data_IF_306612015081
#
_entry.id   IF_306612015081
#
_cell.length_a   1.000
_cell.length_b   1.000
_cell.length_c   1.000
_cell.angle_alpha   90.00
_cell.angle_beta   90.00
_cell.angle_gamma   90.00
#
_symmetry.space_group_name_H-M   'P 1'
#
loop_
_entity.id
_entity.type
_entity.pdbx_description
1 polymer ?
#
# COMPACT_ATOMS: atom_id res chain seq x y z
N UNK A 1 -50.83 5.27 -6.25
CA UNK A 1 -51.61 4.99 -6.85
C UNK A 1 -50.30 4.31 -7.60
N UNK A 2 -50.32 2.97 -7.38
CA UNK A 2 -50.17 1.84 -8.26
C UNK A 2 -49.42 1.79 -10.06
N UNK A 3 -48.57 1.39 -10.20
CA UNK A 3 -47.87 -0.11 -10.70
C UNK A 3 -47.94 -0.07 -11.90
N UNK A 4 -47.08 -0.70 -13.14
CA UNK A 4 -46.77 -1.72 -14.07
C UNK A 4 -45.35 -1.32 -14.74
N UNK A 5 -44.97 -2.36 -14.60
CA UNK A 5 -44.03 -3.75 -15.25
C UNK A 5 -44.10 -4.17 -16.48
N UNK A 6 -43.57 -4.36 -17.17
CA UNK A 6 -43.26 -5.34 -18.32
C UNK A 6 -42.25 -4.89 -19.38
N UNK A 7 -40.96 -5.50 -20.02
CA UNK A 7 -40.26 -5.69 -21.34
C UNK A 7 -39.41 -6.55 -21.14
N UNK A 8 -39.55 -8.08 -21.04
CA UNK A 8 -38.86 -8.84 -22.20
C UNK A 8 -37.94 -8.75 -22.60
N UNK A 9 -36.44 -9.42 -22.26
CA UNK A 9 -36.02 -10.87 -22.64
C UNK A 9 -35.43 -10.45 -24.06
N UNK A 10 -34.13 -10.82 -24.27
CA UNK A 10 -33.63 -11.55 -25.19
C UNK A 10 -32.16 -11.68 -24.71
N UNK A 11 -31.90 -13.31 -24.94
CA UNK A 11 -31.18 -13.99 -24.85
C UNK A 11 -29.89 -14.36 -26.07
N UNK A 12 -28.46 -14.48 -25.44
CA UNK A 12 -27.46 -15.13 -26.13
C UNK A 12 -26.32 -15.09 -25.80
N UNK A 13 -26.53 -16.89 -25.62
CA UNK A 13 -25.39 -17.42 -25.68
C UNK A 13 -24.13 -17.22 -26.37
N UNK A 14 -22.87 -17.11 -25.82
CA UNK A 14 -21.55 -17.34 -26.10
C UNK A 14 -20.39 -17.53 -25.40
N UNK A 15 -20.36 -19.40 -25.73
CA UNK A 15 -19.10 -19.93 -24.85
C UNK A 15 -18.20 -19.73 -26.17
N UNK A 16 -16.82 -19.55 -25.79
CA UNK A 16 -15.40 -19.55 -26.70
C UNK A 16 -13.97 -20.17 -25.46
N UNK A 17 -14.21 -21.21 -25.67
CA UNK A 17 -13.29 -21.24 -25.30
C UNK A 17 -11.59 -21.60 -26.35
N UNK A 18 -10.07 -21.06 -26.04
CA UNK A 18 -9.17 -21.22 -26.30
C UNK A 18 -8.43 -21.78 -25.71
N UNK A 19 -7.65 -22.81 -25.96
CA UNK A 19 -6.95 -23.74 -25.65
C UNK A 19 -5.49 -23.37 -26.12
N UNK A 20 -4.02 -23.31 -25.44
CA UNK A 20 -2.74 -23.53 -26.01
C UNK A 20 -1.30 -22.84 -25.54
N UNK A 21 -0.73 -24.27 -24.72
CA UNK A 21 0.87 -24.62 -24.64
C UNK A 21 1.89 -23.81 -24.36
N UNK A 22 2.62 -24.33 -23.80
CA UNK A 22 4.10 -24.53 -22.87
C UNK A 22 5.18 -23.91 -23.58
N UNK A 23 5.95 -23.39 -23.75
CA UNK A 23 7.35 -23.46 -23.85
C UNK A 23 8.23 -23.63 -22.80
N UNK A 24 9.23 -24.30 -22.67
CA UNK A 24 10.21 -24.30 -21.68
C UNK A 24 11.71 -24.35 -22.91
N UNK A 25 12.70 -23.84 -21.89
CA UNK A 25 13.89 -24.27 -22.54
C UNK A 25 14.76 -23.14 -23.15
N UNK A 26 15.73 -22.41 -22.56
CA UNK A 26 17.04 -22.61 -23.17
C UNK A 26 18.11 -22.20 -21.78
N UNK A 27 18.50 -23.12 -21.41
CA UNK A 27 19.84 -22.60 -20.58
C UNK A 27 21.24 -22.16 -22.08
N UNK A 28 22.11 -21.53 -21.12
CA UNK A 28 22.88 -21.11 -21.68
C UNK A 28 24.19 -20.49 -21.15
N UNK A 29 25.39 -21.47 -20.85
CA UNK A 29 26.48 -20.52 -20.29
C UNK A 29 27.38 -20.30 -20.99
N UNK A 30 28.14 -18.90 -20.57
CA UNK A 30 29.32 -18.45 -20.65
C UNK A 30 29.97 -17.35 -19.80
N UNK A 31 31.16 -17.22 -19.57
CA UNK A 31 32.21 -17.49 -19.22
C UNK A 31 32.50 -16.47 -17.88
N UNK A 32 34.19 -17.19 -17.53
CA UNK A 32 35.31 -16.92 -16.73
C UNK A 32 35.47 -14.87 -16.71
N UNK A 33 35.83 -15.43 -15.18
CA UNK A 33 36.60 -14.56 -14.21
C UNK A 33 38.07 -14.38 -13.45
N UNK A 34 39.03 -14.86 -13.91
CA UNK A 34 40.05 -14.98 -13.27
C UNK A 34 40.77 -13.71 -12.46
N UNK A 35 40.94 -13.73 -11.24
CA UNK A 35 41.75 -13.03 -10.18
C UNK A 35 42.29 -13.91 -9.41
N UNK A 36 43.37 -13.12 -9.18
CA UNK A 36 44.62 -13.87 -8.46
C UNK A 36 44.61 -13.71 -7.35
N UNK A 37 45.11 -15.07 -6.38
CA UNK A 37 44.96 -14.95 -5.24
C UNK A 37 46.72 -15.39 -5.03
N UNK A 38 47.78 -14.46 -4.80
CA UNK A 38 48.97 -14.41 -4.55
C UNK A 38 49.48 -14.12 -2.94
N UNK A 39 49.82 -14.75 -1.74
CA UNK A 39 50.68 -15.17 -1.18
C UNK A 39 50.60 -13.40 -0.27
N UNK A 40 50.11 -13.73 0.98
CA UNK A 40 51.33 -13.46 1.75
C UNK A 40 51.22 -14.23 3.57
N UNK A 41 52.20 -14.31 4.15
CA UNK A 41 53.05 -15.48 5.24
C UNK A 41 52.53 -14.33 6.80
N UNK A 42 52.19 -16.03 7.43
CA UNK A 42 52.32 -15.71 9.10
C UNK A 42 52.29 -14.77 10.00
N UNK A 43 51.53 -14.56 10.99
CA UNK A 43 52.18 -14.30 12.43
C UNK A 43 51.11 -14.98 13.93
N UNK A 44 51.44 -16.15 14.20
CA UNK A 44 51.01 -16.29 15.43
C UNK A 44 51.17 -15.70 16.70
N UNK A 45 50.01 -15.05 17.69
CA UNK A 45 50.02 -14.31 18.68
C UNK A 45 49.07 -14.48 19.61
N UNK A 46 49.25 -15.42 20.30
CA UNK A 46 48.44 -15.28 21.81
C UNK A 46 46.91 -14.76 22.29
N UNK A 47 45.97 -15.47 22.75
CA UNK A 47 44.98 -15.49 23.32
C UNK A 47 45.34 -14.14 24.54
N UNK A 48 44.11 -13.38 24.18
CA UNK A 48 43.68 -12.33 25.74
C UNK A 48 41.78 -12.00 25.08
N UNK A 49 41.08 -12.59 26.38
CA UNK A 49 40.64 -12.61 27.15
C UNK A 49 38.94 -11.78 26.46
N UNK A 50 37.73 -12.88 25.90
CA UNK A 50 36.72 -12.05 26.28
C UNK A 50 35.38 -11.55 26.63
N UNK A 51 36.04 -10.44 26.92
CA UNK A 51 35.07 -9.14 27.46
C UNK A 51 34.39 -8.46 26.61
N UNK A 52 32.84 -9.25 26.83
CA UNK A 52 31.50 -8.87 25.53
C UNK A 52 31.00 -7.93 26.44
N UNK A 53 30.96 -6.52 27.05
CA UNK A 53 30.64 -5.89 27.46
C UNK A 53 31.20 -4.35 27.05
N UNK A 54 30.99 -3.60 26.06
CA UNK A 54 30.90 -2.38 25.72
C UNK A 54 30.33 -2.43 23.99
N UNK A 55 29.38 -1.89 23.80
CA UNK A 55 28.84 -1.61 22.94
C UNK A 55 27.29 -1.47 22.69
N UNK A 56 26.48 -1.16 23.65
CA UNK A 56 25.24 -0.23 23.95
C UNK A 56 25.46 0.83 23.59
N UNK A 57 24.34 1.39 22.88
CA UNK A 57 24.00 2.38 22.14
C UNK A 57 24.59 2.54 20.54
N UNK A 58 24.03 2.05 20.17
CA UNK A 58 23.46 2.40 18.31
C UNK A 58 21.73 2.33 18.42
N UNK A 59 20.64 3.09 18.43
CA UNK A 59 19.48 3.21 18.46
C UNK A 59 18.76 2.03 18.21
N UNK A 60 17.91 0.80 19.00
CA UNK A 60 17.04 0.14 19.10
C UNK A 60 15.73 1.10 18.40
N UNK A 61 16.13 1.02 17.51
CA UNK A 61 14.55 1.37 15.95
C UNK A 61 13.34 0.31 17.21
N UNK A 62 12.90 0.88 17.51
CA UNK A 62 11.72 0.55 18.02
C UNK A 62 10.93 -0.73 17.40
N UNK A 63 11.23 -2.07 17.12
CA UNK A 63 10.28 -3.44 16.33
C UNK A 63 9.63 -4.03 17.63
N UNK A 64 8.26 -3.89 17.45
CA UNK A 64 7.65 -5.18 18.74
C UNK A 64 7.02 -4.03 19.37
N UNK A 65 6.20 -3.21 19.44
CA UNK A 65 5.30 -2.39 19.97
C UNK A 65 5.04 -1.07 18.94
N UNK A 66 4.31 -1.44 17.55
CA UNK A 66 4.09 -0.52 16.75
C UNK A 66 2.66 -0.96 17.07
N UNK A 67 1.90 -1.54 17.53
CA UNK A 67 0.44 -1.26 16.93
C UNK A 67 -0.56 -0.80 18.43
N UNK A 68 0.41 -0.55 19.50
CA UNK A 68 -0.37 0.49 20.31
C UNK A 68 0.12 1.59 19.76
N UNK A 69 1.10 2.54 19.74
CA UNK A 69 1.46 3.44 19.20
C UNK A 69 0.85 3.86 17.70
N UNK A 70 0.55 2.88 16.95
CA UNK A 70 0.14 3.24 15.59
C UNK A 70 -1.90 3.38 15.67
N UNK A 71 -2.31 2.32 16.65
CA UNK A 71 -3.82 2.46 17.09
C UNK A 71 -4.05 4.16 17.98
N UNK A 72 -3.55 4.27 18.93
CA UNK A 72 -3.44 5.68 19.49
C UNK A 72 -3.08 7.06 18.67
N UNK A 73 -2.45 6.92 17.88
CA UNK A 73 -2.33 7.88 16.59
C UNK A 73 -3.31 7.61 15.92
N UNK A 74 -3.89 6.52 15.49
CA UNK A 74 -4.97 6.83 14.82
C UNK A 74 -6.26 7.42 15.09
N UNK A 75 -6.56 6.57 16.40
CA UNK A 75 -7.78 7.50 17.41
C UNK A 75 -7.37 8.91 17.81
N UNK A 76 -6.17 9.55 17.66
CA UNK A 76 -5.89 10.86 18.01
C UNK A 76 -6.59 11.65 16.36
N UNK A 77 -6.11 11.30 15.72
CA UNK A 77 -6.36 11.71 14.37
C UNK A 77 -7.69 11.78 13.59
N UNK A 78 -8.40 10.73 14.36
CA UNK A 78 -10.20 10.62 13.92
C UNK A 78 -10.88 11.88 14.04
N UNK A 79 -10.80 12.12 15.43
CA UNK A 79 -11.96 13.61 15.26
C UNK A 79 -11.20 14.96 14.49
N UNK A 80 -9.83 15.19 14.05
CA UNK A 80 -9.29 15.92 12.98
C UNK A 80 -9.61 15.41 11.74
N UNK A 81 -10.09 14.08 11.46
CA UNK A 81 -10.07 13.89 10.20
C UNK A 81 -11.24 14.08 9.83
N UNK A 82 -12.25 13.28 10.94
CA UNK A 82 -14.16 14.12 10.84
C UNK A 82 -14.12 15.28 10.80
N UNK A 83 -13.64 16.37 11.47
CA UNK A 83 -13.86 17.46 11.33
C UNK A 83 -14.05 17.87 10.16
N UNK A 84 -12.39 17.63 9.92
CA UNK A 84 -12.40 17.85 7.88
C UNK A 84 -13.08 17.48 6.87
N UNK A 85 -13.98 16.34 7.25
CA UNK A 85 -14.91 15.29 6.47
C UNK A 85 -14.23 14.40 5.45
N UNK A 86 -12.57 13.87 5.64
CA UNK A 86 -11.77 13.12 5.80
C UNK A 86 -12.36 11.46 5.49
N UNK A 87 -12.60 11.74 6.36
CA UNK A 87 -13.72 10.40 7.27
C UNK A 87 -15.06 11.22 7.48
N UNK A 88 -16.15 10.10 7.48
CA UNK A 88 -17.19 10.04 7.80
C UNK A 88 -17.70 10.27 9.28
N UNK A 89 -18.31 10.56 9.63
CA UNK A 89 -18.58 10.91 11.06
C UNK A 89 -18.92 9.58 12.01
N UNK A 90 -19.46 8.71 11.28
CA UNK A 90 -19.43 7.15 12.05
C UNK A 90 -18.10 6.44 11.84
N UNK A 91 -17.55 7.09 11.17
CA UNK A 91 -15.67 5.91 10.50
C UNK A 91 -14.77 6.15 11.29
N UNK A 92 -13.71 5.47 11.63
CA UNK A 92 -12.99 5.69 12.56
C UNK A 92 -11.30 5.52 11.83
N UNK A 93 -10.21 6.29 12.02
CA UNK A 93 -9.07 5.81 11.24
C UNK A 93 -8.55 4.43 11.77
N UNK A 94 -8.40 3.71 12.57
CA UNK A 94 -8.35 2.73 12.65
C UNK A 94 -8.65 1.59 11.97
N UNK A 95 -10.20 1.55 11.36
CA UNK A 95 -11.28 0.86 10.73
C UNK A 95 -10.33 1.02 8.96
N UNK A 96 -10.54 2.27 8.62
CA UNK A 96 -10.04 2.92 7.50
C UNK A 96 -8.89 2.40 6.79
N UNK A 97 -8.05 2.70 8.35
CA UNK A 97 -6.54 2.29 7.87
C UNK A 97 -5.97 0.91 7.82
N UNK A 98 -6.82 0.07 8.42
CA UNK A 98 -6.60 -1.15 8.72
C UNK A 98 -5.63 -1.97 7.68
N UNK A 99 -6.15 -1.76 6.56
CA UNK A 99 -5.25 -2.66 4.75
C UNK A 99 -4.08 -1.91 4.52
N UNK A 100 -3.68 -1.03 5.22
CA UNK A 100 -2.79 -0.04 4.77
C UNK A 100 -1.28 -0.63 5.57
N UNK A 101 -0.30 -0.89 5.31
CA UNK A 101 0.84 -1.59 6.09
C UNK A 101 1.30 -0.25 7.04
N UNK A 102 0.94 0.98 6.40
CA UNK A 102 1.81 2.38 6.14
C UNK A 102 0.52 3.21 6.53
N UNK A 103 0.73 3.78 7.88
CA UNK A 103 -0.34 5.26 8.21
C UNK A 103 -0.56 6.35 7.32
N UNK A 104 0.76 6.89 6.68
CA UNK A 104 0.98 7.92 6.52
C UNK A 104 0.25 7.35 4.91
N UNK A 105 0.41 6.36 3.92
CA UNK A 105 -0.05 5.94 3.00
C UNK A 105 -1.87 5.95 3.23
N UNK A 106 -1.95 5.14 3.96
CA UNK A 106 -3.64 5.76 4.24
C UNK A 106 -4.35 6.70 4.75
N UNK A 107 -3.45 7.83 5.19
CA UNK A 107 -3.83 9.23 5.17
C UNK A 107 -3.47 9.72 4.19
N UNK A 108 -2.86 9.62 3.22
CA UNK A 108 -2.48 10.26 1.66
C UNK A 108 -3.98 9.45 0.77
N UNK A 109 -4.49 7.81 1.07
CA UNK A 109 -5.56 7.68 0.15
C UNK A 109 -6.39 8.45 0.71
N UNK A 110 -6.95 8.44 1.85
CA UNK A 110 -8.09 9.26 2.62
C UNK A 110 -8.09 10.75 1.87
N UNK A 111 -7.29 11.51 2.35
CA UNK A 111 -6.99 12.58 1.60
C UNK A 111 -7.30 12.50 -0.32
N UNK A 112 -6.46 12.14 -0.50
CA UNK A 112 -6.84 11.65 -2.33
C UNK A 112 -8.31 11.37 -2.64
N UNK A 113 -8.72 10.66 -1.59
CA UNK A 113 -10.39 10.30 -2.07
C UNK A 113 -11.10 11.23 -1.81
N UNK A 114 -10.83 12.41 -1.05
CA UNK A 114 -11.93 13.23 -0.15
C UNK A 114 -11.40 14.59 -1.74
N UNK A 115 -10.30 14.92 -1.68
CA UNK A 115 -9.95 15.84 -2.80
C UNK A 115 -10.32 15.69 -4.12
N UNK A 116 -10.45 14.59 -4.48
CA UNK A 116 -10.76 13.81 -6.16
C UNK A 116 -12.42 13.56 -5.96
N UNK A 117 -12.98 13.52 -5.29
CA UNK A 117 -14.24 12.97 -4.92
C UNK A 117 -14.79 11.54 -5.17
N UNK A 118 -13.59 10.84 -5.24
CA UNK A 118 -13.08 9.20 -5.52
C UNK A 118 -13.73 8.42 -4.13
N UNK A 119 -14.30 7.51 -4.78
CA UNK A 119 -14.61 6.28 -3.74
C UNK A 119 -13.78 6.08 -3.30
N UNK A 120 -12.90 6.02 -1.54
CA UNK A 120 -12.41 5.49 -0.61
C UNK A 120 -12.46 4.15 -1.17
N UNK A 121 -13.18 3.26 -0.96
CA UNK A 121 -13.16 1.85 -1.24
C UNK A 121 -12.41 1.57 -2.29
N UNK A 122 -12.77 1.84 -3.73
CA UNK A 122 -11.87 1.53 -5.13
C UNK A 122 -11.11 2.08 -4.57
N UNK A 123 -10.01 3.09 -4.06
CA UNK A 123 -8.92 3.85 -4.05
C UNK A 123 -8.15 2.93 -3.06
N UNK A 124 -8.78 2.30 -1.81
CA UNK A 124 -8.12 1.22 -0.85
C UNK A 124 -7.84 0.14 -1.86
N UNK A 125 -9.02 -0.34 -2.00
CA UNK A 125 -8.60 -1.73 -2.53
C UNK A 125 -7.62 -1.46 -4.07
N UNK A 126 -7.54 -0.73 -4.70
CA UNK A 126 -6.33 -0.47 -5.78
C UNK A 126 -5.18 -0.38 -5.30
N UNK A 127 -4.81 0.42 -3.52
CA UNK A 127 -3.88 0.94 -3.07
C UNK A 127 -2.97 -0.31 -2.31
N UNK A 128 -3.95 -1.28 -1.97
CA UNK A 128 -3.94 -2.15 -1.05
C UNK A 128 -3.09 -3.26 -2.03
N UNK A 129 -4.11 -3.86 -2.54
CA UNK A 129 -4.67 -5.22 -3.27
C UNK A 129 -5.52 -5.52 -2.67
N UNK A 130 -6.28 -5.24 -1.33
CA UNK A 130 -6.78 -6.14 -0.78
C UNK A 130 -8.40 -5.37 -0.74
N UNK A 131 -9.49 -6.38 -1.43
CA UNK A 131 -10.38 -5.78 -2.05
C UNK A 131 -11.55 -6.04 -0.79
N UNK A 132 -12.27 -5.06 -0.36
CA UNK A 132 -13.25 -5.36 0.90
C UNK A 132 -14.12 -6.13 0.33
N UNK A 133 -15.48 -6.81 1.45
CA UNK A 133 -16.45 -7.47 1.09
C UNK A 133 -17.79 -6.82 0.34
N UNK A 134 -17.18 -5.42 0.11
CA UNK A 134 -18.30 -4.65 -0.62
C UNK A 134 -18.26 -4.37 -1.87
N UNK A 135 -19.57 -4.17 -2.72
CA UNK A 135 -19.97 -4.35 -4.37
C UNK A 135 -18.92 -3.54 -4.63
N UNK A 136 -17.79 -3.99 -5.41
CA UNK A 136 -16.22 -3.49 -5.99
C UNK A 136 -16.95 -2.93 -7.86
N UNK A 137 -17.98 -3.62 -7.93
CA UNK A 137 -18.55 -3.46 -9.32
C UNK A 137 -18.61 -2.12 -10.01
N UNK A 138 -18.92 -1.15 -8.89
CA UNK A 138 -18.26 0.17 -10.00
C UNK A 138 -16.95 1.08 -9.76
N UNK A 139 -15.81 0.23 -8.99
CA UNK A 139 -14.86 0.74 -9.21
C UNK A 139 -13.81 0.09 -10.16
N UNK A 140 -13.42 1.19 -11.22
CA UNK A 140 -12.38 0.77 -12.05
C UNK A 140 -11.51 -0.09 -11.61
N UNK A 141 -11.24 -1.44 -12.08
CA UNK A 141 -11.17 -2.74 -11.21
C UNK A 141 -9.34 -2.91 -12.23
N UNK A 142 -8.57 -2.38 -10.61
CA UNK A 142 -7.30 -2.78 -11.24
C UNK A 142 -6.88 -4.72 -11.62
N UNK A 143 -6.61 -4.36 -12.66
CA UNK A 143 -6.06 -5.54 -12.93
C UNK A 143 -5.41 -6.78 -11.58
N UNK A 144 -6.62 -7.87 -11.35
CA UNK A 144 -6.22 -8.01 -9.80
C UNK A 144 -4.89 -8.27 -9.28
N UNK A 145 -4.64 -8.73 -8.16
CA UNK A 145 -3.49 -8.99 -7.04
C UNK A 145 -2.80 -8.10 -6.56
N UNK A 146 -2.31 -6.92 -7.72
CA UNK A 146 -1.39 -5.97 -7.02
C UNK A 146 -1.36 -4.63 -6.88
N UNK A 147 -1.11 -4.41 -5.41
CA UNK A 147 -0.98 -3.67 -5.17
C UNK A 147 -0.40 -1.74 -5.80
N UNK A 148 -1.20 -0.80 -6.11
CA UNK A 148 -0.67 0.22 -7.01
C UNK A 148 0.13 1.30 -6.12
N UNK A 149 0.74 2.02 -6.55
CA UNK A 149 0.78 3.39 -6.02
C UNK A 149 0.08 4.37 -6.05
N UNK A 150 -0.18 5.17 -5.10
CA UNK A 150 -0.98 5.93 -4.97
C UNK A 150 -1.68 6.97 -6.18
N UNK A 151 -0.43 7.21 -6.83
CA UNK A 151 -0.06 7.99 -7.92
C UNK A 151 -0.81 6.97 -9.08
N UNK A 152 -0.76 5.65 -9.31
CA UNK A 152 -1.42 4.73 -10.56
C UNK A 152 -2.53 4.24 -9.90
N UNK A 153 -2.52 4.05 -8.65
CA UNK A 153 -4.47 4.46 -8.50
C UNK A 153 -5.37 5.45 -8.69
N UNK A 154 -4.62 6.69 -8.62
CA UNK A 154 -5.33 8.44 -8.93
C UNK A 154 -5.93 7.86 -10.13
N UNK A 155 -4.73 7.92 -11.05
CA UNK A 155 -4.67 7.51 -12.55
C UNK A 155 -5.73 6.98 -13.24
N UNK A 156 -5.73 5.64 -12.92
CA UNK A 156 -6.50 4.32 -12.71
C UNK A 156 -8.11 4.79 -12.36
N UNK A 157 -8.02 5.61 -11.08
CA UNK A 157 -9.77 5.97 -11.09
C UNK A 157 -10.03 7.62 -12.01
N UNK A 158 -9.35 7.95 -11.23
CA UNK A 158 -9.85 9.24 -12.54
C UNK A 158 -8.61 9.69 -13.59
N UNK A 159 -8.53 9.68 -14.57
CA UNK A 159 -7.77 9.36 -15.60
C UNK A 159 -7.28 11.02 -15.99
N UNK A 160 -8.61 12.03 -16.10
CA UNK A 160 -8.19 13.13 -16.39
C UNK A 160 -7.74 14.02 -15.47
N UNK A 161 -7.75 13.34 -14.18
CA UNK A 161 -7.00 14.08 -12.92
C UNK A 161 -5.70 14.51 -13.21
N UNK A 162 -4.95 15.41 -12.60
CA UNK A 162 -3.56 15.09 -11.88
C UNK A 162 -3.03 14.36 -10.97
N UNK A 163 -2.74 13.05 -11.81
CA UNK A 163 -2.84 12.11 -10.87
C UNK A 163 -1.00 12.40 -9.72
N UNK A 164 0.10 12.92 -9.97
CA UNK A 164 1.18 13.07 -9.17
C UNK A 164 0.89 14.43 -8.07
N UNK A 165 0.29 15.46 -8.89
CA UNK A 165 0.25 16.67 -8.18
C UNK A 165 -0.95 16.42 -7.11
N UNK A 166 -2.10 15.48 -7.32
CA UNK A 166 -3.05 14.36 -6.34
C UNK A 166 -2.54 13.91 -5.33
N UNK A 167 -1.48 13.24 -5.59
CA UNK A 167 -0.97 11.99 -4.83
C UNK A 167 0.37 12.71 -3.98
N UNK A 168 0.73 13.94 -4.34
CA UNK A 168 1.78 14.99 -3.73
C UNK A 168 1.07 15.66 -2.34
N UNK A 169 -0.15 16.00 -2.75
CA UNK A 169 -1.12 16.85 -1.85
C UNK A 169 -1.81 15.99 -1.19
N UNK A 170 -2.12 15.20 -1.41
CA UNK A 170 -2.39 14.22 -0.58
C UNK A 170 -1.78 13.69 0.63
N UNK A 171 -0.20 13.36 0.29
CA UNK A 171 1.10 12.77 0.73
C UNK A 171 1.32 13.98 1.65
N UNK A 172 1.61 15.40 1.35
CA UNK A 172 1.16 16.53 2.45
C UNK A 172 0.71 16.98 3.00
N UNK A 173 -0.94 16.41 2.97
CA UNK A 173 -1.71 16.57 3.79
C UNK A 173 -1.07 15.29 5.38
N UNK A 174 -1.30 14.37 4.54
CA UNK A 174 -0.94 13.06 5.44
C UNK A 174 0.16 13.16 6.56
N UNK A 175 1.08 13.86 6.29
CA UNK A 175 2.20 14.55 6.69
C UNK A 175 1.93 15.55 7.96
N UNK A 176 1.16 16.71 7.36
CA UNK A 176 0.79 17.70 8.34
C UNK A 176 0.03 17.31 9.31
N UNK A 177 -1.39 16.41 8.96
CA UNK A 177 -1.69 15.18 10.35
C UNK A 177 -1.26 14.74 11.02
N UNK A 178 -0.05 13.93 10.36
CA UNK A 178 1.05 13.03 11.95
C UNK A 178 1.83 14.63 12.71
N UNK A 179 2.24 15.11 11.69
CA UNK A 179 2.73 16.57 12.52
C UNK A 179 2.09 17.32 13.51
N UNK A 180 0.98 17.57 13.69
CA UNK A 180 -0.10 17.82 14.34
C UNK A 180 -0.68 17.50 15.89
N UNK A 181 0.11 16.08 15.74
CA UNK A 181 -0.22 15.26 16.88
C UNK A 181 1.01 15.63 17.48
N UNK A 182 2.29 16.36 16.95
CA UNK A 182 3.17 16.24 18.00
C UNK A 182 4.02 17.78 18.37
N UNK A 183 3.20 18.19 18.01
CA UNK A 183 2.95 19.87 18.47
C UNK A 183 2.60 20.19 19.25
#
# INVERSE_FOLDING_TARGET
MKRNFFGVVIVVVGLSAFITVCAEHAAAQGPAGAGASAASQQSSHSSHSLNPIKWVKKDSKKSVDSNGSRSDVEKKLTPKLQAQGVLPANANATDACASFTALNECLAALHASRNLGLDFNCLRASVTGVHASADMSACKAADGEKALSLTKAIHLLSPSADAKGSAKTAEQQAKDDLNALGS
#
